data_IF_748649891363
#
_entry.id   IF_748649891363
#
_cell.length_a   1.000
_cell.length_b   1.000
_cell.length_c   1.000
_cell.angle_alpha   90.00
_cell.angle_beta   90.00
_cell.angle_gamma   90.00
#
_symmetry.space_group_name_H-M   'P 1'
#
loop_
_entity.id
_entity.type
_entity.pdbx_description
1 polymer ?
#
# COMPACT_ATOMS: atom_id res chain seq x y z
N UNK A 1 6.93 -18.45 -41.76
CA UNK A 1 6.19 -19.09 -41.38
C UNK A 1 5.14 -19.54 -40.44
N UNK A 2 4.08 -19.84 -40.42
CA UNK A 2 3.24 -19.54 -39.06
C UNK A 2 3.26 -20.23 -38.22
N UNK A 3 2.94 -20.50 -36.73
CA UNK A 3 2.92 -21.30 -35.58
C UNK A 3 1.97 -22.21 -36.20
N UNK A 4 2.03 -23.23 -35.89
CA UNK A 4 0.57 -24.01 -35.85
C UNK A 4 -0.60 -24.24 -34.57
N UNK A 5 -1.53 -24.64 -34.93
CA UNK A 5 -3.16 -24.51 -34.00
C UNK A 5 -2.78 -24.81 -32.73
N UNK A 6 -1.76 -26.28 -32.64
CA UNK A 6 -1.40 -27.09 -31.68
C UNK A 6 -0.02 -25.88 -30.85
N UNK A 7 0.68 -25.70 -31.79
CA UNK A 7 1.56 -24.65 -31.04
C UNK A 7 1.35 -23.46 -30.58
N UNK A 8 0.07 -23.00 -30.97
CA UNK A 8 -0.71 -21.84 -30.33
C UNK A 8 -0.93 -22.37 -28.74
N UNK A 9 -1.81 -23.58 -28.84
CA UNK A 9 -2.52 -23.46 -27.65
C UNK A 9 -1.77 -24.35 -26.77
N UNK A 10 -0.66 -25.08 -27.27
CA UNK A 10 0.67 -25.13 -25.82
C UNK A 10 1.38 -24.10 -25.40
N UNK A 11 1.55 -22.98 -26.18
CA UNK A 11 1.98 -22.27 -26.27
C UNK A 11 0.76 -21.20 -24.69
N UNK A 12 -0.27 -21.34 -24.94
CA UNK A 12 -1.41 -20.47 -23.91
C UNK A 12 -1.26 -21.23 -23.02
N UNK A 13 -1.02 -22.81 -23.15
CA UNK A 13 -1.34 -23.64 -21.77
C UNK A 13 -0.35 -23.37 -20.84
N UNK A 14 1.26 -23.43 -21.85
CA UNK A 14 2.46 -23.14 -20.88
C UNK A 14 2.49 -21.57 -19.83
N UNK A 15 1.90 -20.77 -20.92
CA UNK A 15 1.58 -19.32 -20.35
C UNK A 15 0.85 -19.46 -18.77
N UNK A 16 -0.29 -20.16 -18.98
CA UNK A 16 -1.54 -20.33 -18.48
C UNK A 16 -0.96 -20.72 -16.92
N UNK A 17 0.27 -21.94 -17.07
CA UNK A 17 0.38 -22.76 -15.94
C UNK A 17 1.66 -21.72 -15.63
N UNK A 18 2.44 -21.17 -16.13
CA UNK A 18 3.49 -20.53 -15.48
C UNK A 18 3.10 -18.81 -14.57
N UNK A 19 1.84 -18.62 -15.04
CA UNK A 19 1.36 -17.56 -14.15
C UNK A 19 0.10 -18.17 -13.09
N UNK A 20 -0.02 -19.59 -13.11
CA UNK A 20 -0.44 -20.08 -12.02
C UNK A 20 0.27 -20.41 -11.06
N UNK A 21 1.35 -20.68 -11.56
CA UNK A 21 2.50 -21.11 -10.57
C UNK A 21 3.22 -19.36 -10.42
N UNK A 22 3.22 -18.48 -10.64
CA UNK A 22 3.78 -17.21 -10.43
C UNK A 22 2.86 -16.42 -9.01
N UNK A 23 1.18 -17.09 -9.65
CA UNK A 23 0.38 -16.29 -8.22
C UNK A 23 0.42 -17.27 -6.75
N UNK A 24 0.42 -18.52 -7.04
CA UNK A 24 0.71 -19.89 -6.14
C UNK A 24 2.26 -19.22 -5.30
N UNK A 25 3.27 -18.46 -5.70
CA UNK A 25 4.67 -18.16 -5.35
C UNK A 25 3.97 -16.81 -4.30
N UNK A 26 3.01 -15.60 -5.12
CA UNK A 26 3.00 -14.69 -4.48
C UNK A 26 2.22 -14.78 -3.35
N UNK A 27 1.36 -15.57 -3.58
CA UNK A 27 0.60 -16.28 -2.46
C UNK A 27 1.53 -16.65 -1.21
N UNK A 28 2.28 -17.80 -0.93
CA UNK A 28 3.31 -18.13 -0.20
C UNK A 28 4.09 -17.19 0.25
N UNK A 29 4.67 -16.45 -0.27
CA UNK A 29 5.20 -15.35 0.09
C UNK A 29 4.58 -14.45 0.70
N UNK A 30 3.56 -13.55 0.34
CA UNK A 30 2.52 -12.70 1.39
C UNK A 30 2.15 -13.93 2.77
N UNK A 31 1.77 -15.20 2.79
CA UNK A 31 1.53 -15.57 4.08
C UNK A 31 2.93 -16.19 4.65
N UNK A 32 4.19 -16.31 4.22
CA UNK A 32 5.28 -16.50 4.96
C UNK A 32 5.54 -14.87 5.38
N UNK A 33 5.80 -14.18 4.92
CA UNK A 33 5.99 -12.62 4.75
C UNK A 33 4.94 -12.37 6.80
N UNK A 34 3.63 -12.70 6.34
CA UNK A 34 2.84 -12.19 7.59
C UNK A 34 3.38 -12.78 8.46
N UNK A 35 3.89 -14.23 8.63
CA UNK A 35 4.00 -14.99 9.84
C UNK A 35 5.67 -14.56 10.60
N UNK A 36 6.16 -14.58 9.76
CA UNK A 36 7.85 -14.55 10.44
C UNK A 36 8.63 -13.70 9.57
N UNK A 37 8.00 -12.22 9.55
CA UNK A 37 8.07 -10.89 8.29
C UNK A 37 9.31 -10.91 7.38
N UNK A 38 9.62 -10.12 6.88
CA UNK A 38 10.85 -9.93 6.00
C UNK A 38 12.36 -10.23 6.52
N UNK A 39 12.52 -10.24 7.67
CA UNK A 39 13.96 -11.14 8.10
C UNK A 39 14.09 -12.79 8.22
N UNK A 40 12.47 -13.32 8.89
CA UNK A 40 12.60 -14.27 8.94
C UNK A 40 12.18 -15.52 7.46
N UNK A 41 11.49 -14.96 6.46
CA UNK A 41 11.15 -15.12 5.12
C UNK A 41 12.36 -15.83 4.68
N UNK A 42 12.38 -17.19 4.47
CA UNK A 42 12.79 -17.33 3.24
C UNK A 42 12.92 -17.58 1.92
N UNK A 43 13.33 -18.03 1.08
CA UNK A 43 13.21 -18.46 -0.66
C UNK A 43 12.53 -19.47 -0.77
N UNK A 44 13.41 -21.16 0.21
CA UNK A 44 13.14 -21.98 0.42
C UNK A 44 11.86 -22.59 1.13
N UNK A 45 11.55 -21.47 2.25
CA UNK A 45 10.54 -21.78 2.89
C UNK A 45 9.30 -21.57 1.62
N UNK A 46 8.96 -20.28 1.31
CA UNK A 46 8.25 -19.48 0.39
C UNK A 46 8.09 -21.17 -1.27
N UNK A 47 8.73 -21.02 -1.52
CA UNK A 47 8.96 -22.27 -2.61
C UNK A 47 8.30 -23.89 -2.20
N UNK A 48 8.63 -23.64 -0.92
CA UNK A 48 8.29 -24.90 -0.38
C UNK A 48 6.52 -24.95 -0.46
N UNK A 49 6.16 -23.86 0.62
CA UNK A 49 4.56 -23.53 0.88
C UNK A 49 3.95 -23.38 -0.76
N UNK A 50 4.43 -23.05 -1.93
CA UNK A 50 3.78 -22.79 -3.38
C UNK A 50 3.56 -24.10 -3.76
N UNK A 51 4.54 -25.49 -3.50
CA UNK A 51 4.70 -26.85 -3.77
C UNK A 51 5.39 -26.70 -5.12
N UNK A 52 6.39 -25.86 -5.47
CA UNK A 52 7.75 -25.90 -6.00
C UNK A 52 9.10 -25.81 -5.37
N UNK A 53 9.85 -26.23 -6.72
CA UNK A 53 11.11 -26.01 -5.69
C UNK A 53 11.63 -24.50 -5.78
N UNK A 54 13.16 -24.25 -5.42
CA UNK A 54 13.60 -23.28 -5.17
C UNK A 54 14.23 -22.70 -6.40
N UNK A 55 14.47 -23.58 -7.35
CA UNK A 55 15.16 -22.86 -9.06
C UNK A 55 13.78 -22.42 -9.88
N UNK A 56 12.83 -22.34 -9.30
CA UNK A 56 11.57 -22.42 -10.12
C UNK A 56 11.19 -21.16 -9.20
N UNK A 57 11.12 -20.63 -8.41
CA UNK A 57 11.13 -19.31 -8.08
C UNK A 57 12.14 -18.35 -8.26
N UNK A 58 13.52 -18.99 -8.07
CA UNK A 58 14.14 -17.72 -8.65
C UNK A 58 13.84 -17.33 -10.53
N UNK A 59 13.72 -18.62 -11.24
CA UNK A 59 13.04 -18.46 -12.54
C UNK A 59 12.62 -17.39 -12.58
N UNK A 60 11.25 -17.47 -11.90
CA UNK A 60 9.90 -16.75 -12.03
C UNK A 60 10.47 -14.92 -10.88
N UNK A 61 10.84 -15.04 -10.32
CA UNK A 61 11.38 -13.72 -9.76
C UNK A 61 12.79 -13.11 -9.67
N UNK A 62 13.79 -13.85 -9.94
CA UNK A 62 15.18 -14.11 -10.07
C UNK A 62 15.96 -13.06 -8.89
N UNK A 63 15.75 -13.13 -7.62
CA UNK A 63 15.89 -13.11 -6.61
C UNK A 63 14.77 -12.82 -5.03
N UNK A 64 14.95 -12.69 -3.91
CA UNK A 64 14.14 -12.01 -2.98
C UNK A 64 13.81 -10.87 -3.01
N UNK A 65 14.24 -9.69 -3.39
CA UNK A 65 13.99 -8.40 -3.81
C UNK A 65 12.93 -8.28 -4.56
N UNK A 66 13.10 -8.51 -5.81
CA UNK A 66 12.18 -9.40 -6.67
C UNK A 66 10.77 -9.46 -6.26
N UNK A 67 10.80 -10.48 -6.07
CA UNK A 67 9.34 -11.54 -5.72
C UNK A 67 8.70 -10.36 -3.99
N UNK A 68 10.13 -9.60 -3.41
CA UNK A 68 8.86 -9.04 -2.33
C UNK A 68 8.42 -7.59 -2.88
N UNK A 69 9.45 -7.27 -3.90
CA UNK A 69 8.31 -6.03 -4.96
C UNK A 69 7.30 -6.29 -5.78
N UNK A 70 7.32 -8.15 -6.09
CA UNK A 70 5.88 -8.45 -6.70
C UNK A 70 4.78 -8.68 -5.84
N UNK A 71 5.37 -9.05 -4.25
CA UNK A 71 4.13 -8.80 -3.49
C UNK A 71 3.58 -7.71 -3.33
N UNK A 72 4.20 -6.90 -2.62
CA UNK A 72 4.02 -5.20 -2.77
C UNK A 72 3.01 -4.26 -3.80
N UNK A 73 3.36 -4.73 -5.19
CA UNK A 73 3.15 -4.21 -6.35
C UNK A 73 1.31 -4.49 -6.37
N UNK A 74 1.30 -6.30 -6.13
CA UNK A 74 0.28 -6.62 -6.01
C UNK A 74 -0.59 -6.33 -4.85
N UNK A 75 -0.35 -5.86 -3.49
CA UNK A 75 -0.77 -5.18 -2.48
C UNK A 75 -1.45 -3.96 -3.08
N UNK A 76 -0.80 -2.83 -3.45
CA UNK A 76 -1.12 -1.12 -3.36
C UNK A 76 -1.67 -1.45 -4.85
N UNK A 77 -1.78 -2.42 -5.60
CA UNK A 77 -2.56 -2.17 -7.21
C UNK A 77 -3.72 -1.68 -6.65
N UNK A 78 -4.35 -2.37 -5.83
CA UNK A 78 -5.86 -2.25 -5.36
C UNK A 78 -5.74 -0.85 -4.98
N UNK A 79 -4.79 -0.02 -4.16
CA UNK A 79 -4.83 1.03 -3.75
C UNK A 79 -5.15 2.28 -4.51
N UNK A 80 -4.06 1.79 -6.56
CA UNK A 80 -4.11 2.82 -7.54
C UNK A 80 -5.35 2.54 -8.33
N UNK A 81 -5.86 1.69 -8.42
CA UNK A 81 -7.41 1.30 -8.65
C UNK A 81 -8.58 1.70 -8.03
N UNK A 82 -8.38 2.30 -6.85
CA UNK A 82 -9.21 3.02 -5.83
C UNK A 82 -9.54 4.12 -6.02
N UNK A 83 -8.01 4.96 -6.23
CA UNK A 83 -7.50 6.19 -6.57
C UNK A 83 -7.82 6.87 -8.25
N UNK A 84 -7.87 5.76 -8.70
CA UNK A 84 -8.35 5.92 -10.10
C UNK A 84 -9.68 6.47 -10.53
N UNK A 85 -10.96 6.20 -9.26
CA UNK A 85 -12.19 6.50 -9.54
C UNK A 85 -11.97 8.17 -10.11
N UNK A 86 -13.38 8.68 -10.25
CA UNK A 86 -13.66 10.01 -10.40
C UNK A 86 -14.38 10.75 -9.27
N UNK A 87 -13.74 10.17 -7.89
CA UNK A 87 -13.64 10.40 -6.60
C UNK A 87 -13.33 12.25 -5.91
N UNK A 88 -14.34 12.57 -5.45
CA UNK A 88 -13.41 13.81 -4.82
C UNK A 88 -12.32 13.33 -4.10
N UNK A 89 -11.66 14.84 -3.98
CA UNK A 89 -10.72 14.97 -2.89
C UNK A 89 -10.89 14.15 -1.26
N UNK A 90 -11.90 14.43 -1.08
CA UNK A 90 -11.99 13.65 0.73
C UNK A 90 -12.82 12.14 0.78
N UNK A 91 -13.40 12.07 -0.40
CA UNK A 91 -13.58 10.69 -0.89
C UNK A 91 -11.94 9.93 -1.33
N UNK A 92 -11.40 10.29 -1.86
CA UNK A 92 -10.00 10.06 -2.13
C UNK A 92 -9.15 9.48 -1.42
N UNK A 93 -9.32 10.28 -0.09
CA UNK A 93 -8.73 10.36 1.12
C UNK A 93 -9.31 9.38 2.57
N UNK A 94 -10.26 9.06 2.30
CA UNK A 94 -11.41 8.30 2.89
C UNK A 94 -11.56 6.53 2.19
N UNK A 95 -11.03 6.62 1.07
CA UNK A 95 -10.88 5.47 0.53
C UNK A 95 -9.62 5.09 0.60
N UNK A 96 -8.75 6.09 0.88
CA UNK A 96 -6.91 5.69 1.16
C UNK A 96 -7.10 5.01 2.26
N UNK A 97 -7.56 5.84 3.54
CA UNK A 97 -7.51 5.36 4.51
C UNK A 97 -8.21 4.38 4.74
N UNK A 98 -9.49 3.53 4.75
CA UNK A 98 -9.91 2.55 4.57
C UNK A 98 -8.95 1.43 3.78
N UNK A 99 -8.58 1.74 2.99
CA UNK A 99 -8.28 0.61 1.60
C UNK A 99 -6.70 0.14 2.75
N UNK A 100 -5.86 1.48 3.46
CA UNK A 100 -4.86 1.19 4.41
C UNK A 100 -4.71 0.34 5.18
N UNK A 101 -6.30 0.78 6.62
CA UNK A 101 -6.14 -0.35 7.21
C UNK A 101 -6.59 -1.80 6.99
N UNK A 102 -7.15 -1.87 5.93
CA UNK A 102 -7.99 -3.49 5.22
C UNK A 102 -6.66 -3.74 5.09
N UNK A 103 -5.74 -3.41 4.47
CA UNK A 103 -3.91 -3.82 4.14
C UNK A 103 -3.60 -4.76 5.29
N UNK A 104 -3.63 -3.78 6.65
CA UNK A 104 -2.92 -4.00 7.95
C UNK A 104 -3.45 -4.61 8.65
N UNK A 105 -4.93 -4.66 8.51
CA UNK A 105 -5.72 -5.63 9.84
C UNK A 105 -5.48 -7.03 8.86
N UNK A 106 -5.59 -7.05 7.79
CA UNK A 106 -4.83 -8.70 7.13
C UNK A 106 -3.92 -9.14 7.41
N UNK A 107 -3.15 -8.25 7.99
CA UNK A 107 -1.49 -8.41 7.79
C UNK A 107 -0.99 -7.96 8.93
N UNK A 108 -1.63 -8.08 10.51
CA UNK A 108 -1.22 -7.29 11.22
C UNK A 108 0.13 -7.72 12.20
N UNK A 109 0.61 -8.99 11.80
CA UNK A 109 1.93 -8.84 12.87
C UNK A 109 2.89 -8.47 11.39
N UNK A 110 2.51 -9.00 10.49
CA UNK A 110 4.09 -8.55 8.92
C UNK A 110 3.42 -6.56 9.02
N UNK A 111 2.87 -6.18 9.49
CA UNK A 111 2.81 -4.55 9.31
C UNK A 111 3.09 -4.20 9.96
N UNK A 112 3.39 -4.45 11.40
CA UNK A 112 3.83 -3.30 12.57
C UNK A 112 4.95 -3.97 12.72
N UNK A 113 6.09 -5.50 12.07
CA UNK A 113 7.24 -5.83 11.77
C UNK A 113 7.65 -4.66 10.80
N UNK A 114 7.14 -4.87 9.44
CA UNK A 114 7.42 -4.07 8.33
C UNK A 114 7.84 -2.63 8.71
N UNK A 115 7.13 -2.33 9.37
CA UNK A 115 7.21 -0.46 9.57
C UNK A 115 8.23 -0.14 10.34
N UNK A 116 7.93 -0.89 11.96
CA UNK A 116 9.16 -0.89 13.09
C UNK A 116 10.41 -0.96 12.28
N UNK A 117 10.41 -1.60 11.83
CA UNK A 117 11.87 -2.28 11.00
C UNK A 117 12.70 -2.15 9.89
N UNK A 118 11.73 -1.16 9.03
CA UNK A 118 11.64 -0.60 7.75
C UNK A 118 12.95 0.76 7.61
N UNK A 119 13.14 1.30 8.58
CA UNK A 119 14.86 2.21 8.86
C UNK A 119 15.79 1.39 9.04
N UNK A 120 15.67 -0.07 9.29
CA UNK A 120 16.82 -0.85 9.52
C UNK A 120 17.07 -1.36 8.10
N UNK A 121 16.34 -1.06 6.94
CA UNK A 121 16.87 -2.25 5.97
C UNK A 121 17.81 -1.69 4.87
N UNK A 122 18.51 -2.11 4.34
CA UNK A 122 19.35 -1.91 3.27
C UNK A 122 18.80 -0.67 2.21
N UNK A 123 19.55 0.26 2.10
CA UNK A 123 19.58 1.05 1.36
C UNK A 123 18.93 0.81 -0.09
N UNK A 124 18.63 -0.15 -1.03
CA UNK A 124 18.70 -0.58 -1.52
C UNK A 124 17.03 -1.48 -1.74
N UNK A 125 16.90 -1.74 -0.52
CA UNK A 125 15.44 -2.12 -0.32
C UNK A 125 14.34 -0.79 0.05
N UNK A 126 15.36 -0.02 0.91
CA UNK A 126 14.56 1.42 1.10
C UNK A 126 13.93 1.81 -0.39
N UNK A 127 14.77 2.03 -1.12
CA UNK A 127 14.50 2.52 -2.35
C UNK A 127 13.49 1.99 -3.04
N UNK A 128 13.99 -0.17 -3.10
CA UNK A 128 12.70 -0.40 -3.86
C UNK A 128 11.42 0.03 -3.40
N UNK A 129 11.21 -0.59 -2.40
CA UNK A 129 9.53 0.07 -1.54
C UNK A 129 9.26 1.58 -1.55
N UNK A 130 10.18 2.50 -1.68
CA UNK A 130 9.58 4.23 -1.99
C UNK A 130 9.39 3.91 -3.98
N UNK A 131 9.93 3.11 -5.03
CA UNK A 131 9.41 3.05 -5.99
C UNK A 131 8.33 2.69 -5.92
N UNK A 132 7.98 1.39 -5.37
CA UNK A 132 7.19 0.74 -5.32
C UNK A 132 5.59 1.44 -4.68
N UNK A 133 5.91 2.63 -3.99
CA UNK A 133 4.56 3.19 -3.07
C UNK A 133 4.71 4.47 -3.43
N UNK A 134 5.51 5.22 -4.46
CA UNK A 134 5.25 6.30 -5.14
C UNK A 134 4.40 6.65 -6.48
N UNK A 135 3.87 5.90 -7.20
CA UNK A 135 2.74 6.04 -8.24
C UNK A 135 1.55 6.36 -6.98
N UNK A 136 1.48 5.68 -5.66
CA UNK A 136 0.34 5.97 -5.32
C UNK A 136 0.04 7.45 -4.73
N UNK A 137 1.46 7.72 -4.26
CA UNK A 137 1.77 8.63 -3.42
C UNK A 137 1.72 10.24 -4.16
N UNK A 138 2.46 9.96 -5.33
CA UNK A 138 1.69 11.14 -6.54
C UNK A 138 0.64 11.40 -6.64
N UNK A 139 -0.42 9.90 -7.15
CA UNK A 139 -1.47 10.20 -7.56
C UNK A 139 -2.07 11.12 -5.98
N UNK A 140 -2.22 10.69 -4.87
CA UNK A 140 -2.88 11.63 -4.34
C UNK A 140 -2.48 13.11 -3.94
N UNK A 141 -1.00 13.26 -4.38
CA UNK A 141 -0.63 14.71 -4.37
C UNK A 141 -1.48 15.30 -5.37
N UNK A 142 -1.33 14.89 -7.02
CA UNK A 142 -2.27 15.27 -7.87
C UNK A 142 -3.12 15.91 -7.33
N UNK A 143 -4.41 14.51 -6.78
CA UNK A 143 -5.76 15.15 -6.44
C UNK A 143 -5.70 15.95 -5.67
N UNK A 144 -5.42 16.18 -4.60
CA UNK A 144 -5.35 17.30 -3.47
C UNK A 144 -4.16 18.62 -4.34
N UNK A 145 -3.58 18.94 -5.11
CA UNK A 145 -3.30 20.05 -6.16
C UNK A 145 -3.97 20.42 -6.81
N UNK A 146 -4.85 19.67 -7.27
CA UNK A 146 -5.76 19.94 -8.14
C UNK A 146 -7.42 20.49 -7.75
N UNK A 147 -7.71 20.10 -6.41
CA UNK A 147 -8.84 20.52 -5.06
C UNK A 147 -8.28 22.15 -4.93
N UNK A 148 -6.91 22.00 -5.01
CA UNK A 148 -6.03 23.37 -4.62
C UNK A 148 -6.32 24.46 -5.51
N UNK A 149 -5.86 24.03 -6.47
CA UNK A 149 -6.59 25.00 -7.90
C UNK A 149 -7.57 25.54 -8.26
N UNK A 150 -8.43 24.25 -7.45
CA UNK A 150 -10.18 24.60 -7.70
C UNK A 150 -10.16 25.61 -6.24
N UNK A 151 -9.42 26.13 -5.53
CA UNK A 151 -10.34 26.75 -4.55
C UNK A 151 -10.83 25.98 -3.26
N UNK A 152 -11.38 24.49 -3.39
CA UNK A 152 -11.94 24.09 -2.61
C UNK A 152 -11.03 23.79 -1.32
N UNK A 153 -9.65 23.45 -1.77
CA UNK A 153 -8.31 22.88 -0.81
C UNK A 153 -7.67 24.48 -0.41
N UNK A 154 -7.44 24.76 0.69
CA UNK A 154 -6.27 26.03 1.53
C UNK A 154 -5.15 26.25 0.29
N UNK A 155 -5.31 27.39 -0.06
CA UNK A 155 -4.24 27.59 -0.93
C UNK A 155 -2.66 27.73 -0.74
N UNK A 156 -2.53 27.82 1.05
CA UNK A 156 -1.29 28.18 1.40
C UNK A 156 -1.33 27.09 1.98
N UNK A 157 -1.41 25.61 2.09
CA UNK A 157 -1.01 24.32 2.59
C UNK A 157 0.01 23.99 1.48
N UNK A 158 0.63 23.50 1.69
CA UNK A 158 1.91 22.61 1.36
C UNK A 158 1.15 21.36 1.58
N UNK A 159 0.96 20.78 0.02
CA UNK A 159 -0.05 19.71 0.03
C UNK A 159 0.92 18.67 0.46
N UNK A 160 1.96 18.07 0.66
CA UNK A 160 3.27 17.21 0.36
C UNK A 160 3.37 16.72 2.26
N UNK A 161 3.25 17.98 2.62
CA UNK A 161 3.85 18.03 4.22
C UNK A 161 2.34 17.08 4.80
N UNK A 162 1.17 17.87 4.45
CA UNK A 162 -0.18 17.64 4.63
C UNK A 162 -0.41 16.22 4.46
N UNK A 163 -0.22 15.90 3.79
CA UNK A 163 -0.39 14.13 3.08
C UNK A 163 0.68 13.51 3.89
N UNK A 164 1.79 13.63 4.07
CA UNK A 164 2.84 13.00 5.16
C UNK A 164 2.01 13.01 6.60
N UNK A 165 1.80 14.31 6.94
CA UNK A 165 1.01 13.92 8.24
C UNK A 165 -0.19 13.04 8.34
N UNK A 166 -0.94 13.34 7.36
CA UNK A 166 -1.89 12.34 7.47
C UNK A 166 -1.79 11.28 7.50
N UNK A 167 -0.85 10.20 6.64
CA UNK A 167 -0.51 8.76 6.46
C UNK A 167 0.50 8.79 8.09
N UNK A 168 0.97 9.49 8.25
CA UNK A 168 1.62 9.59 10.03
C UNK A 168 0.73 8.98 10.83
N UNK A 169 -0.10 9.92 10.60
CA UNK A 169 -1.29 9.70 11.60
C UNK A 169 -2.09 8.54 11.70
N UNK A 170 -2.60 8.11 10.45
CA UNK A 170 -2.68 6.59 10.46
C UNK A 170 -1.99 5.29 10.65
N UNK A 171 -0.48 5.85 10.38
CA UNK A 171 0.36 4.72 10.75
C UNK A 171 0.76 4.49 11.97
N UNK A 172 1.08 5.58 12.80
CA UNK A 172 1.05 5.58 14.17
C UNK A 172 -0.07 4.63 15.09
N UNK A 173 -1.42 4.88 14.64
CA UNK A 173 -1.93 3.90 15.18
C UNK A 173 -1.82 2.50 15.29
N UNK A 174 -1.26 1.90 14.37
CA UNK A 174 -0.61 0.92 13.37
C UNK A 174 0.05 0.12 14.27
N UNK A 175 1.05 0.93 14.40
CA UNK A 175 2.20 0.94 15.12
C UNK A 175 1.90 0.73 16.64
N UNK A 176 1.74 1.45 17.21
CA UNK A 176 1.47 1.61 18.86
C UNK A 176 -0.02 1.00 19.16
N UNK A 177 -0.43 0.31 18.85
CA UNK A 177 -1.63 -0.98 19.30
C UNK A 177 -1.18 -1.67 20.24
N UNK A 178 -2.01 -1.08 21.49
CA UNK A 178 -1.98 -1.42 22.63
C UNK A 178 -0.47 -1.34 23.65
N UNK A 179 0.28 -0.19 23.15
CA UNK A 179 1.74 0.12 23.38
C UNK A 179 1.93 0.10 25.04
N UNK A 180 0.80 1.17 25.28
CA UNK A 180 1.12 2.01 26.57
C UNK A 180 -0.12 2.19 27.55
N UNK A 181 -1.16 2.62 27.05
CA UNK A 181 -2.62 2.65 27.68
C UNK A 181 -3.72 1.66 26.71
N UNK A 182 -4.66 1.53 27.50
CA UNK A 182 -5.94 0.76 27.00
C UNK A 182 -6.75 2.15 26.13
N UNK A 183 -7.25 1.74 25.44
CA UNK A 183 -7.93 2.94 24.27
C UNK A 183 -9.54 2.14 24.40
N UNK A 184 -10.39 3.13 24.57
CA UNK A 184 -11.84 3.16 24.47
C UNK A 184 -12.16 3.41 23.10
N UNK A 185 -11.55 3.10 22.00
CA UNK A 185 -12.45 3.37 20.56
C UNK A 185 -11.36 2.22 19.81
N UNK A 186 -12.28 1.91 18.66
CA UNK A 186 -12.11 1.12 18.06
C UNK A 186 -11.04 1.85 17.02
N UNK A 187 -10.50 0.71 15.53
CA UNK A 187 -9.91 0.95 15.04
C UNK A 187 -10.60 2.52 13.88
N UNK A 188 -11.91 2.19 13.41
CA UNK A 188 -12.92 2.59 12.33
C UNK A 188 -12.86 4.04 13.47
N UNK A 189 -13.12 3.94 14.81
CA UNK A 189 -13.39 5.77 15.16
C UNK A 189 -11.93 6.82 15.20
N UNK A 190 -10.70 5.76 14.86
CA UNK A 190 -9.65 6.46 14.94
C UNK A 190 -9.59 6.54 13.51
N UNK A 191 -9.31 6.13 12.26
CA UNK A 191 -9.38 6.17 11.25
C UNK A 191 -10.64 7.32 10.34
N UNK A 192 -11.67 7.37 11.25
CA UNK A 192 -13.25 9.06 10.88
C UNK A 192 -12.33 9.65 11.86
N UNK A 193 -12.25 9.83 12.66
CA UNK A 193 -11.37 10.90 13.32
C UNK A 193 -10.23 11.64 12.68
N UNK A 194 -9.62 10.80 12.38
CA UNK A 194 -7.84 11.79 11.50
C UNK A 194 -8.47 12.08 10.30
N UNK A 195 -9.41 11.08 9.22
CA UNK A 195 -9.96 11.62 8.31
C UNK A 195 -10.48 13.05 8.62
N UNK A 196 -11.68 12.95 9.30
CA UNK A 196 -12.33 14.32 9.71
C UNK A 196 -11.40 15.70 10.01
N UNK A 197 -10.42 15.17 10.32
CA UNK A 197 -9.56 16.48 11.24
C UNK A 197 -8.68 16.69 10.08
N UNK A 198 -8.37 15.82 9.14
CA UNK A 198 -7.44 16.26 7.89
C UNK A 198 -8.66 16.78 6.87
N UNK A 199 -9.37 16.51 6.34
CA UNK A 199 -10.61 17.26 5.69
C UNK A 199 -10.95 18.69 5.93
N UNK A 200 -11.14 18.48 7.14
CA UNK A 200 -11.55 20.12 7.96
C UNK A 200 -10.29 20.85 7.64
N UNK A 201 -9.24 20.76 8.12
CA UNK A 201 -7.78 21.35 8.22
C UNK A 201 -7.41 21.89 6.70
N UNK A 202 -7.94 20.92 5.78
CA UNK A 202 -7.35 21.32 4.53
C UNK A 202 -8.44 22.07 3.80
N UNK A 203 -9.68 21.89 3.95
CA UNK A 203 -10.83 22.33 2.87
C UNK A 203 -10.51 24.16 3.39
N UNK A 204 -10.39 25.19 2.11
CA UNK A 204 -10.69 25.92 1.64
C UNK A 204 -11.87 26.94 3.14
N UNK A 205 -10.96 28.18 3.66
CA UNK A 205 -12.37 28.52 4.20
C UNK A 205 -13.41 29.06 3.64
N UNK A 206 -14.78 28.63 3.90
CA UNK A 206 -15.51 29.41 3.50
C UNK A 206 -15.93 31.08 3.28
N UNK A 207 -15.89 31.52 2.18
CA UNK A 207 -15.51 33.65 2.27
C UNK A 207 -16.73 33.88 2.27
N UNK A 208 -17.38 33.83 3.36
CA UNK A 208 -18.19 33.66 4.14
C UNK A 208 -18.75 33.75 5.58
N UNK A 209 -17.74 34.17 6.32
CA UNK A 209 -18.04 34.27 7.98
C UNK A 209 -16.82 33.54 8.88
N UNK A 210 -15.75 34.39 8.42
CA UNK A 210 -14.47 34.13 9.91
C UNK A 210 -14.36 35.68 10.79
N UNK A 211 -16.25 35.92 11.14
CA UNK A 211 -15.68 37.10 12.55
C UNK A 211 -14.52 36.14 13.27
N UNK A 212 -13.61 36.75 12.91
CA UNK A 212 -11.87 37.07 14.09
C UNK A 212 -12.81 36.56 15.23
N UNK A 213 -12.74 35.59 16.34
CA UNK A 213 -13.29 35.71 17.90
C UNK A 213 -11.08 36.09 18.35
N UNK A 214 -11.18 37.33 18.35
CA UNK A 214 -10.16 37.48 19.35
C UNK A 214 -10.06 36.83 20.48
#
# INVERSE_FOLDING_TARGET
MHPSASQLVRKQLIASSADRTRQRLLDAATETLNRVGIQGATTREIARRAGVNEVTLFRHFKSKEQLLRAVLQRGLAAEAAILDEHSSWKESLEKYARHYYSLWDKNKDFGGAFLAESHLWPKSMQAMIADVIRPVRERLVSILADAQKAGVVRSGLNIECALDAFKNALYARLLLQGAYLPRNYSNDAYKSTVVGIFVRGMEAPDNGNFKTVI
#
